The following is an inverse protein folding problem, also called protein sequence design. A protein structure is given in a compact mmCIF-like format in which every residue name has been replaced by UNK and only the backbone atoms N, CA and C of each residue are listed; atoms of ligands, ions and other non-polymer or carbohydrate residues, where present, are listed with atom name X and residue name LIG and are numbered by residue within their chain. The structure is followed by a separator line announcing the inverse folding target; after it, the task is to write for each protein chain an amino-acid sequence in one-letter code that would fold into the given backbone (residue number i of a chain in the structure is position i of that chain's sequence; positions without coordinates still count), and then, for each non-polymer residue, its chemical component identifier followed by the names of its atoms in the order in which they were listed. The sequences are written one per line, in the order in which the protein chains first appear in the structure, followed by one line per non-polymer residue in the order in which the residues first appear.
data_IF_255757265240
#
_entry.id   IF_255757265240
#
_cell.length_a   1.000
_cell.length_b   1.000
_cell.length_c   1.000
_cell.angle_alpha   90.00
_cell.angle_beta   90.00
_cell.angle_gamma   90.00
#
_symmetry.space_group_name_H-M   'P 1'
#
loop_
_entity.id
_entity.type
_entity.pdbx_description
1 polymer ?
#
# COMPACT_ATOMS: atom_id res chain seq x y z
N UNK A 1 -28.96 -9.88 18.23
CA UNK A 1 -29.65 -9.30 19.16
C UNK A 1 -28.31 -8.14 19.20
N UNK A 2 -27.60 -8.37 19.85
CA UNK A 2 -26.41 -7.25 20.01
C UNK A 2 -26.29 -6.34 18.40
N UNK A 3 -26.09 -7.00 17.54
CA UNK A 3 -26.06 -6.42 16.26
C UNK A 3 -26.71 -5.38 15.77
N UNK A 4 -28.01 -5.46 16.05
CA UNK A 4 -29.39 -4.82 15.37
C UNK A 4 -29.45 -3.51 16.40
N UNK A 5 -29.41 -3.65 17.74
CA UNK A 5 -29.21 -2.87 18.78
C UNK A 5 -28.14 -1.54 18.49
N UNK A 6 -26.88 -2.53 17.92
CA UNK A 6 -25.55 -1.26 17.95
C UNK A 6 -26.09 -0.44 16.81
N UNK A 7 -26.84 -1.01 15.94
CA UNK A 7 -27.28 -0.09 14.69
C UNK A 7 -28.01 0.96 14.40
N UNK A 8 -29.59 0.11 15.79
CA UNK A 8 -30.35 1.21 15.67
C UNK A 8 -29.55 2.74 16.83
N UNK A 9 -28.91 2.10 17.53
CA UNK A 9 -27.96 3.15 18.81
C UNK A 9 -27.26 4.12 17.66
N UNK A 10 -26.62 3.33 16.49
CA UNK A 10 -26.17 4.62 15.55
C UNK A 10 -26.46 5.22 14.74
N UNK A 11 -27.99 4.77 14.62
CA UNK A 11 -29.00 5.63 13.87
C UNK A 11 -29.77 6.75 14.29
N UNK A 12 -29.98 6.56 15.77
CA UNK A 12 -30.70 7.45 16.09
C UNK A 12 -29.70 8.59 16.95
N UNK A 13 -28.39 7.98 17.32
CA UNK A 13 -27.31 9.11 17.96
C UNK A 13 -27.80 10.43 17.18
N UNK A 14 -27.54 10.91 16.16
CA UNK A 14 -27.58 12.14 15.87
C UNK A 14 -29.15 12.91 16.29
N UNK A 15 -29.73 12.18 17.01
CA UNK A 15 -31.01 13.06 17.14
C UNK A 15 -31.23 13.32 18.78
N UNK A 16 -32.47 14.44 19.26
CA UNK A 16 -32.68 14.64 20.25
C UNK A 16 -33.37 13.32 21.20
N UNK A 17 -33.56 13.03 22.07
CA UNK A 17 -34.13 11.85 23.07
C UNK A 17 -35.30 11.88 23.07
N UNK A 18 -36.10 12.71 22.23
CA UNK A 18 -37.76 12.84 21.94
C UNK A 18 -38.68 11.78 22.57
N UNK A 19 -39.59 11.70 23.52
CA UNK A 19 -40.68 11.04 23.65
C UNK A 19 -41.13 9.68 22.50
N UNK A 20 -41.24 10.52 21.38
CA UNK A 20 -41.73 10.23 20.12
C UNK A 20 -40.57 9.75 19.43
N UNK A 21 -39.13 10.05 19.28
CA UNK A 21 -38.55 8.96 18.65
C UNK A 21 -38.14 8.20 19.50
N UNK A 22 -38.01 8.27 20.98
CA UNK A 22 -37.89 6.50 21.40
C UNK A 22 -38.83 5.69 21.45
N UNK A 23 -40.29 5.77 21.37
CA UNK A 23 -41.59 5.61 20.79
C UNK A 23 -41.23 5.10 19.33
N UNK A 24 -40.42 5.23 18.19
CA UNK A 24 -40.49 4.88 17.06
C UNK A 24 -38.53 4.00 16.94
N UNK A 25 -38.06 4.59 17.73
CA UNK A 25 -36.83 3.38 17.61
C UNK A 25 -37.39 2.05 18.52
N UNK A 26 -38.03 2.15 19.27
CA UNK A 26 -38.84 0.70 20.05
C UNK A 26 -39.75 0.17 18.54
N UNK A 27 -40.31 0.72 17.68
CA UNK A 27 -41.43 0.25 16.66
C UNK A 27 -40.39 -0.28 15.35
N UNK A 28 -39.00 0.84 15.12
CA UNK A 28 -38.47 0.03 14.22
C UNK A 28 -37.70 -1.04 14.88
N UNK A 29 -37.46 -1.24 16.02
CA UNK A 29 -36.33 -2.36 16.85
C UNK A 29 -37.68 -3.94 16.47
N UNK A 30 -38.35 -3.79 16.81
CA UNK A 30 -39.46 -4.83 16.64
C UNK A 30 -39.96 -5.14 15.12
N UNK A 31 -39.79 -4.31 14.45
CA UNK A 31 -39.73 -4.19 13.01
C UNK A 31 -38.84 -5.26 12.37
N UNK A 32 -37.24 -4.77 12.86
CA UNK A 32 -36.47 -5.34 12.20
C UNK A 32 -36.22 -6.38 12.64
N UNK A 33 -36.88 -7.20 14.25
CA UNK A 33 -36.11 -8.37 14.76
C UNK A 33 -37.21 -9.32 13.95
N UNK A 34 -38.54 -8.77 13.76
CA UNK A 34 -39.57 -9.49 12.40
C UNK A 34 -38.93 -9.90 11.33
N UNK A 35 -38.10 -8.75 10.79
CA UNK A 35 -37.42 -9.18 9.04
C UNK A 35 -36.50 -10.22 9.86
N UNK A 36 -35.55 -10.22 10.90
CA UNK A 36 -34.65 -10.92 11.06
C UNK A 36 -35.25 -12.38 11.22
N UNK A 37 -36.15 -12.17 11.98
CA UNK A 37 -36.78 -14.00 12.50
C UNK A 37 -37.55 -14.90 10.93
N UNK A 38 -37.98 -13.75 9.92
CA UNK A 38 -38.06 -14.10 9.24
C UNK A 38 -37.33 -14.59 7.63
N UNK A 39 -35.98 -14.01 7.52
CA UNK A 39 -34.83 -13.99 7.35
C UNK A 39 -33.97 -15.49 7.49
N UNK A 40 -33.96 -15.68 8.95
CA UNK A 40 -33.65 -17.08 9.33
C UNK A 40 -34.12 -18.41 9.27
N UNK A 41 -35.69 -17.94 9.56
CA UNK A 41 -36.58 -19.03 8.57
C UNK A 41 -36.40 -19.37 7.63
N UNK A 42 -35.97 -18.55 6.40
CA UNK A 42 -35.71 -18.61 4.75
C UNK A 42 -34.80 -19.31 5.07
N UNK A 43 -33.94 -19.79 5.81
CA UNK A 43 -32.46 -20.91 5.48
C UNK A 43 -31.30 -19.93 5.58
N UNK A 44 -31.06 -18.31 5.97
CA UNK A 44 -29.94 -17.84 5.58
C UNK A 44 -29.39 -17.52 7.61
N UNK A 45 -27.93 -17.92 6.95
CA UNK A 45 -27.07 -17.65 8.50
C UNK A 45 -27.54 -16.26 8.94
N UNK A 46 -27.53 -16.65 10.39
CA UNK A 46 -26.95 -15.42 11.73
C UNK A 46 -26.41 -14.09 10.91
N UNK A 47 -25.42 -13.80 10.49
CA UNK A 47 -24.43 -12.98 9.85
C UNK A 47 -24.99 -12.34 8.57
N UNK A 48 -25.78 -13.24 7.32
CA UNK A 48 -26.54 -13.18 6.65
C UNK A 48 -27.84 -12.74 6.68
N UNK A 49 -28.68 -13.19 7.63
CA UNK A 49 -29.98 -12.12 8.27
C UNK A 49 -30.05 -10.82 8.68
N UNK A 50 -28.74 -10.83 9.36
CA UNK A 50 -28.53 -9.68 9.80
C UNK A 50 -27.77 -8.29 8.90
N UNK A 51 -27.12 -9.02 7.94
CA UNK A 51 -26.33 -7.77 6.41
C UNK A 51 -27.76 -7.62 6.01
N UNK A 52 -28.77 -8.46 5.86
CA UNK A 52 -30.10 -8.27 5.19
C UNK A 52 -30.82 -7.47 5.62
N UNK A 53 -30.82 -7.92 7.12
CA UNK A 53 -31.89 -6.66 7.68
C UNK A 53 -31.35 -5.15 7.85
N UNK A 54 -29.96 -5.14 7.86
CA UNK A 54 -29.44 -3.52 7.67
C UNK A 54 -29.41 -2.87 6.54
N UNK A 55 -29.57 -3.57 5.57
CA UNK A 55 -29.67 -3.19 4.11
C UNK A 55 -31.38 -2.62 3.69
N UNK A 56 -31.91 -3.81 4.25
CA UNK A 56 -33.76 -3.64 3.63
C UNK A 56 -33.90 -2.04 4.76
N UNK A 57 -33.53 -1.71 5.87
CA UNK A 57 -34.05 -0.71 6.53
C UNK A 57 -33.10 0.39 5.93
N UNK A 58 -31.92 0.80 6.28
CA UNK A 58 -30.94 1.45 5.67
C UNK A 58 -31.24 2.94 6.18
N UNK A 59 -31.26 4.04 5.98
CA UNK A 59 -31.36 5.18 6.78
C UNK A 59 -32.45 5.94 7.07
N UNK A 60 -32.62 6.28 8.37
CA UNK A 60 -33.41 7.08 9.20
C UNK A 60 -34.45 7.92 8.14
N UNK A 61 -33.57 8.59 7.50
CA UNK A 61 -34.61 9.83 6.47
C UNK A 61 -35.19 9.18 5.39
N UNK A 62 -35.12 7.91 5.23
CA UNK A 62 -35.83 7.06 4.37
C UNK A 62 -37.04 6.53 5.35
N UNK A 63 -37.14 6.10 6.32
CA UNK A 63 -38.57 5.24 7.29
C UNK A 63 -39.09 6.47 7.37
N UNK A 64 -38.41 7.72 8.06
CA UNK A 64 -39.31 8.88 8.66
C UNK A 64 -40.67 9.13 7.85
N UNK A 65 -40.86 8.81 6.97
CA UNK A 65 -42.08 9.24 6.15
C UNK A 65 -43.36 8.33 6.27
N UNK A 66 -42.89 6.94 6.92
CA UNK A 66 -43.50 5.52 6.46
C UNK A 66 -43.87 5.51 8.29
N UNK A 67 -42.83 5.51 8.92
CA UNK A 67 -43.10 5.71 11.01
C UNK A 67 -43.51 7.50 11.25
N UNK A 68 -44.14 8.51 10.25
CA UNK A 68 -44.22 9.56 10.49
C UNK A 68 -43.82 10.32 11.61
N UNK A 69 -42.52 10.30 11.21
CA UNK A 69 -41.43 11.32 12.53
C UNK A 69 -40.73 12.07 11.59
N UNK A 70 -40.95 12.42 10.73
CA UNK A 70 -40.41 13.11 9.36
C UNK A 70 -40.79 14.42 9.77
N UNK A 71 -41.62 15.13 10.30
CA UNK A 71 -41.78 16.35 11.33
C UNK A 71 -40.77 16.51 12.15
N UNK A 72 -40.80 15.95 13.13
CA UNK A 72 -39.91 15.99 14.65
C UNK A 72 -38.06 15.81 14.12
N UNK A 73 -38.09 15.27 13.27
CA UNK A 73 -36.83 15.14 12.35
C UNK A 73 -36.02 16.12 11.97
N UNK A 74 -36.97 16.53 11.59
CA UNK A 74 -37.41 18.34 10.67
C UNK A 74 -37.32 19.05 11.90
N UNK A 75 -38.24 19.44 12.70
CA UNK A 75 -38.15 19.99 13.78
C UNK A 75 -36.84 20.83 14.41
N UNK A 76 -36.53 18.89 14.66
CA UNK A 76 -35.33 18.94 15.62
C UNK A 76 -33.91 19.35 14.61
N UNK A 77 -34.14 19.63 13.62
CA UNK A 77 -32.96 19.74 12.43
C UNK A 77 -33.23 21.43 12.04
N UNK A 78 -33.59 22.06 12.95
CA UNK A 78 -33.96 23.36 12.62
C UNK A 78 -34.07 24.34 14.04
N UNK A 79 -32.89 25.06 14.22
CA UNK A 79 -32.25 26.09 15.02
C UNK A 79 -33.36 27.30 14.85
N UNK A 80 -34.14 27.72 15.56
CA UNK A 80 -35.07 28.81 16.26
C UNK A 80 -34.43 30.17 15.43
N UNK A 81 -34.52 30.65 14.73
CA UNK A 81 -34.19 31.79 14.23
C UNK A 81 -34.17 32.43 12.84
N UNK A 82 -35.26 32.61 11.83
CA UNK A 82 -34.77 33.54 10.88
C UNK A 82 -36.21 33.88 10.11
N UNK A 83 -36.42 35.02 10.03
CA UNK A 83 -37.50 35.78 9.06
C UNK A 83 -36.65 36.04 7.86
N UNK A 84 -37.27 36.53 6.49
CA UNK A 84 -36.96 36.09 5.74
C UNK A 84 -35.82 36.84 4.57
N UNK A 85 -35.02 36.28 3.46
CA UNK A 85 -35.03 36.63 2.35
C UNK A 85 -33.34 37.44 2.16
N UNK A 86 -32.34 36.39 1.34
CA UNK A 86 -31.60 37.19 0.48
C UNK A 86 -30.59 35.65 0.18
N UNK A 87 -30.39 35.14 -1.22
CA UNK A 87 -29.11 34.25 -1.21
C UNK A 87 -28.10 35.04 -1.75
N UNK A 88 -26.81 34.45 -1.74
CA UNK A 88 -26.14 32.93 -1.47
C UNK A 88 -25.15 33.74 -0.41
N UNK A 89 -24.78 33.37 0.58
CA UNK A 89 -23.71 33.23 1.16
C UNK A 89 -23.57 32.22 2.64
N UNK A 90 -22.53 31.69 2.02
CA UNK A 90 -21.31 30.44 2.80
C UNK A 90 -22.27 29.90 3.82
N UNK A 91 -22.60 28.66 3.82
CA UNK A 91 -22.78 27.82 5.26
C UNK A 91 -21.79 28.09 6.01
N UNK A 92 -22.69 28.35 7.61
CA UNK A 92 -22.33 28.13 8.91
C UNK A 92 -21.62 27.07 9.21
N UNK A 93 -20.19 27.02 9.79
CA UNK A 93 -19.33 25.59 10.21
C UNK A 93 -20.04 25.41 11.53
N UNK A 94 -19.98 23.90 11.39
CA UNK A 94 -20.12 23.12 12.53
C UNK A 94 -19.54 23.13 13.96
N UNK A 95 -19.94 23.33 15.03
CA UNK A 95 -19.11 23.76 16.57
C UNK A 95 -18.65 22.39 16.56
N UNK A 96 -17.62 22.81 16.89
CA UNK A 96 -16.44 21.38 17.27
C UNK A 96 -15.94 20.82 16.41
N UNK A 97 -15.53 20.99 15.95
CA UNK A 97 -14.16 19.82 14.61
C UNK A 97 -13.22 21.50 14.23
N UNK A 98 -11.86 21.42 15.38
CA UNK A 98 -10.76 22.34 15.16
C UNK A 98 -10.33 21.49 13.52
N UNK A 99 -10.53 22.84 12.12
CA UNK A 99 -10.01 22.76 10.96
C UNK A 99 -9.25 21.64 10.55
N UNK A 100 -9.31 20.56 10.45
CA UNK A 100 -7.94 19.48 10.11
C UNK A 100 -7.14 20.29 9.19
N UNK A 101 -6.38 19.83 10.01
CA UNK A 101 -5.02 20.84 8.93
C UNK A 101 -4.75 20.29 7.33
N UNK A 102 -5.53 18.87 7.27
CA UNK A 102 -5.26 18.41 6.11
C UNK A 102 -6.89 18.33 5.32
N UNK A 103 -7.14 18.40 3.73
CA UNK A 103 -8.74 18.28 3.33
C UNK A 103 -8.75 17.00 4.18
N UNK A 104 -10.73 16.57 3.67
CA UNK A 104 -10.55 15.06 3.83
C UNK A 104 -10.69 14.42 2.30
N UNK A 105 -10.29 13.20 2.75
CA UNK A 105 -10.55 12.54 1.27
C UNK A 105 -11.60 11.97 0.24
N UNK A 106 -11.51 12.89 -1.24
CA UNK A 106 -13.15 12.97 -1.38
C UNK A 106 -12.95 11.04 -2.48
N UNK A 107 -14.39 10.65 -2.38
CA UNK A 107 -14.44 9.38 -3.45
C UNK A 107 -13.52 9.30 -4.58
N UNK A 108 -14.34 10.29 -5.51
CA UNK A 108 -13.60 10.77 -6.90
C UNK A 108 -11.98 10.97 -6.96
N UNK A 109 -11.59 11.57 -5.98
CA UNK A 109 -9.71 11.30 -5.68
C UNK A 109 -9.53 10.15 -5.37
N UNK A 110 -9.44 9.43 -5.03
CA UNK A 110 -9.19 7.91 -4.18
C UNK A 110 -9.51 7.28 -5.75
N UNK A 111 -11.04 7.52 -6.12
CA UNK A 111 -11.04 6.97 -7.59
C UNK A 111 -10.06 7.06 -8.88
N UNK A 112 -9.79 8.19 -8.72
CA UNK A 112 -8.41 8.71 -9.38
C UNK A 112 -7.19 8.28 -9.12
N UNK A 113 -6.86 8.10 -8.10
CA UNK A 113 -5.55 7.52 -7.61
C UNK A 113 -5.63 6.00 -8.15
N UNK A 114 -6.61 5.45 -7.32
CA UNK A 114 -6.57 4.03 -8.06
C UNK A 114 -6.72 3.77 -9.61
N UNK A 115 -7.29 4.54 -10.34
CA UNK A 115 -7.07 4.35 -12.24
C UNK A 115 -5.56 5.02 -12.52
N UNK A 116 -5.19 5.82 -11.52
CA UNK A 116 -4.06 6.25 -12.00
C UNK A 116 -2.89 4.81 -12.01
N UNK A 117 -2.81 4.66 -10.90
CA UNK A 117 -2.60 3.14 -10.31
C UNK A 117 -2.69 1.96 -11.08
N UNK A 118 -3.87 1.79 -12.00
CA UNK A 118 -4.62 0.54 -12.47
C UNK A 118 -3.50 0.70 -13.81
N UNK A 119 -3.60 2.07 -14.65
CA UNK A 119 -3.02 2.43 -16.06
C UNK A 119 -1.88 2.58 -15.90
N UNK A 120 -1.22 2.95 -15.03
CA UNK A 120 0.29 2.82 -15.19
C UNK A 120 1.12 1.87 -14.48
N UNK A 121 -0.24 0.39 -14.18
CA UNK A 121 0.55 -0.49 -13.08
C UNK A 121 1.67 -1.59 -14.30
N UNK A 122 1.28 -1.50 -15.70
CA UNK A 122 2.23 -2.75 -16.39
C UNK A 122 3.70 -1.75 -16.59
N UNK A 123 3.73 -0.85 -16.66
CA UNK A 123 4.81 0.70 -16.71
C UNK A 123 5.99 0.29 -15.69
N UNK A 124 5.03 0.21 -14.34
CA UNK A 124 5.62 -0.77 -13.41
C UNK A 124 6.42 -1.58 -13.23
N UNK A 125 5.44 -3.01 -13.66
CA UNK A 125 6.16 -4.29 -13.94
C UNK A 125 7.26 -3.84 -14.87
N UNK A 126 6.93 -3.23 -16.14
CA UNK A 126 8.08 -3.46 -17.32
C UNK A 126 9.56 -2.39 -16.64
N UNK A 127 9.21 -1.55 -15.91
CA UNK A 127 10.03 -0.79 -15.43
C UNK A 127 11.19 -1.12 -14.38
N UNK A 128 10.76 -1.62 -13.11
CA UNK A 128 11.15 -3.28 -12.55
C UNK A 128 11.48 -4.31 -12.69
N UNK A 129 11.48 -4.68 -13.94
CA UNK A 129 11.59 -5.90 -14.72
C UNK A 129 13.01 -5.65 -15.33
N UNK A 130 12.97 -4.99 -16.14
CA UNK A 130 14.63 -3.81 -16.82
C UNK A 130 15.42 -3.46 -15.87
N UNK A 131 14.82 -3.11 -14.74
CA UNK A 131 16.17 -2.35 -13.68
C UNK A 131 16.98 -4.00 -13.58
N UNK A 132 16.20 -5.18 -13.45
CA UNK A 132 16.68 -6.48 -12.77
C UNK A 132 17.81 -7.16 -14.27
N UNK A 133 17.10 -6.76 -15.21
CA UNK A 133 17.25 -7.04 -16.37
C UNK A 133 18.93 -6.52 -16.76
N UNK A 134 18.77 -5.12 -15.98
CA UNK A 134 20.05 -4.44 -15.92
C UNK A 134 21.72 -5.25 -16.72
N UNK A 135 21.94 -5.98 -15.82
CA UNK A 135 22.68 -7.09 -15.76
C UNK A 135 22.85 -7.99 -17.01
N UNK A 136 21.90 -8.30 -17.49
CA UNK A 136 21.80 -9.45 -18.75
C UNK A 136 23.02 -9.23 -20.19
N UNK A 137 22.42 -7.98 -20.15
CA UNK A 137 23.42 -7.63 -21.28
C UNK A 137 24.84 -7.98 -21.09
N UNK A 138 25.06 -7.70 -20.21
CA UNK A 138 27.03 -7.59 -19.82
C UNK A 138 27.11 -9.44 -19.41
N UNK A 139 26.31 -10.01 -18.37
CA UNK A 139 26.46 -11.83 -18.66
C UNK A 139 26.29 -12.24 -20.08
N UNK A 140 25.60 -12.05 -20.71
CA UNK A 140 25.29 -12.59 -21.88
C UNK A 140 26.60 -12.23 -23.10
N UNK A 141 27.22 -10.87 -22.83
CA UNK A 141 28.17 -10.36 -23.68
C UNK A 141 29.65 -11.66 -23.52
N UNK A 142 29.70 -11.36 -22.09
CA UNK A 142 30.71 -12.14 -21.57
C UNK A 142 30.79 -13.77 -21.54
N UNK A 143 29.72 -14.62 -21.56
CA UNK A 143 29.49 -16.11 -22.00
C UNK A 143 29.73 -16.18 -23.51
N UNK A 144 28.89 -15.44 -24.35
CA UNK A 144 29.40 -15.86 -25.74
C UNK A 144 30.89 -15.64 -26.00
N UNK A 145 31.88 -14.86 -25.19
CA UNK A 145 33.51 -14.49 -25.08
C UNK A 145 33.92 -15.86 -25.21
N UNK A 146 33.36 -16.62 -24.31
CA UNK A 146 34.09 -17.64 -23.36
C UNK A 146 33.82 -19.06 -23.75
N UNK A 147 32.87 -19.44 -24.70
CA UNK A 147 32.76 -20.34 -25.81
C UNK A 147 33.25 -21.21 -26.81
N UNK A 148 34.01 -21.78 -26.93
CA UNK A 148 34.67 -21.84 -27.45
C UNK A 148 34.13 -22.44 -29.06
N UNK A 149 32.99 -22.83 -28.68
CA UNK A 149 32.34 -23.63 -30.18
C UNK A 149 31.13 -22.16 -30.69
N UNK A 150 31.14 -21.20 -29.82
CA UNK A 150 30.45 -19.75 -29.82
C UNK A 150 28.74 -20.53 -30.07
N UNK A 151 27.93 -19.41 -30.34
CA UNK A 151 26.77 -19.83 -30.35
C UNK A 151 26.41 -18.70 -32.40
N UNK A 152 27.93 -19.35 -32.63
CA UNK A 152 28.09 -19.27 -34.43
C UNK A 152 27.58 -17.64 -34.34
N UNK A 153 27.77 -16.20 -34.54
CA UNK A 153 27.35 -14.77 -34.59
C UNK A 153 28.50 -14.31 -34.20
N UNK A 154 29.28 -14.37 -33.54
CA UNK A 154 29.93 -12.91 -33.72
C UNK A 154 31.43 -13.28 -32.42
N UNK A 155 32.67 -14.09 -32.95
CA UNK A 155 33.75 -14.06 -32.35
C UNK A 155 34.06 -12.73 -31.44
N UNK A 156 34.21 -12.71 -30.24
CA UNK A 156 34.31 -11.43 -29.36
C UNK A 156 35.55 -12.07 -28.40
N UNK A 157 36.32 -11.28 -28.57
CA UNK A 157 37.77 -11.34 -27.35
C UNK A 157 36.56 -10.68 -25.57
N UNK A 158 37.28 -11.06 -24.78
CA UNK A 158 36.58 -10.99 -23.70
C UNK A 158 36.64 -9.20 -22.93
N UNK A 159 37.65 -8.44 -23.48
CA UNK A 159 37.45 -6.46 -23.45
C UNK A 159 36.53 -6.32 -24.44
N UNK A 160 36.01 -6.57 -25.34
CA UNK A 160 35.18 -6.52 -26.54
C UNK A 160 33.99 -6.68 -26.17
N UNK A 161 33.76 -7.86 -25.57
CA UNK A 161 32.59 -8.31 -24.88
C UNK A 161 31.98 -7.48 -23.75
N UNK A 162 33.26 -7.22 -22.94
CA UNK A 162 32.93 -6.10 -22.09
C UNK A 162 33.02 -4.94 -22.45
N UNK A 163 33.14 -4.37 -23.25
CA UNK A 163 33.00 -3.08 -23.87
C UNK A 163 31.71 -2.83 -24.77
N UNK A 164 31.30 -3.98 -25.34
CA UNK A 164 29.77 -4.01 -25.60
C UNK A 164 28.84 -3.94 -24.62
N UNK A 165 28.55 -5.26 -23.61
CA UNK A 165 27.63 -5.28 -22.68
C UNK A 165 27.66 -4.60 -21.75
N UNK A 166 28.71 -3.67 -21.24
CA UNK A 166 28.63 -2.35 -20.38
C UNK A 166 27.82 -1.50 -20.57
N UNK A 167 28.28 -0.45 -22.08
CA UNK A 167 27.26 -0.07 -22.48
C UNK A 167 25.87 -0.24 -23.03
N UNK A 168 25.58 -1.41 -23.00
CA UNK A 168 23.84 -2.26 -23.35
C UNK A 168 23.42 -1.89 -21.79
N UNK A 169 23.69 -2.64 -20.56
CA UNK A 169 23.17 -2.43 -19.56
C UNK A 169 22.82 -1.27 -19.01
N UNK A 170 23.89 0.16 -19.09
CA UNK A 170 23.51 1.09 -18.99
C UNK A 170 22.31 1.58 -19.68
N UNK A 171 22.46 1.59 -21.02
CA UNK A 171 20.81 1.80 -22.18
C UNK A 171 19.97 1.21 -21.45
N UNK A 172 19.60 -0.26 -20.61
CA UNK A 172 18.57 -1.08 -20.35
C UNK A 172 18.29 -0.06 -19.07
N UNK A 173 19.67 0.25 -18.08
CA UNK A 173 19.04 0.76 -16.92
C UNK A 173 18.21 2.48 -17.35
N UNK A 174 18.97 3.06 -17.85
CA UNK A 174 18.30 4.62 -18.67
C UNK A 174 16.91 4.27 -19.26
N UNK A 175 16.68 3.24 -19.95
CA UNK A 175 15.16 2.86 -20.47
C UNK A 175 14.46 2.86 -19.37
N UNK A 176 14.50 1.84 -17.98
CA UNK A 176 14.06 1.38 -17.05
C UNK A 176 13.58 2.47 -16.21
N UNK A 177 14.82 3.43 -16.23
CA UNK A 177 14.66 5.06 -14.79
C UNK A 177 14.04 5.74 -15.90
N UNK A 178 13.77 5.72 -17.51
CA UNK A 178 13.04 6.68 -17.80
C UNK A 178 11.79 6.30 -17.59
N UNK A 179 10.88 4.98 -17.70
CA UNK A 179 9.44 4.80 -17.86
C UNK A 179 9.24 4.78 -16.45
N UNK A 180 10.13 4.56 -15.48
CA UNK A 180 9.67 5.01 -14.00
C UNK A 180 9.13 6.45 -14.03
N UNK A 181 10.00 7.23 -14.62
CA UNK A 181 9.97 8.86 -14.46
C UNK A 181 8.80 9.01 -14.94
N UNK A 182 8.39 8.23 -16.08
CA UNK A 182 7.26 9.16 -16.95
C UNK A 182 5.59 8.23 -16.07
N UNK A 183 6.05 7.15 -15.65
CA UNK A 183 4.97 6.62 -14.51
C UNK A 183 4.64 8.02 -13.70
N UNK A 184 5.84 8.21 -13.42
CA UNK A 184 5.45 9.26 -11.81
C UNK A 184 4.78 10.65 -12.12
N UNK A 185 4.93 11.10 -13.85
CA UNK A 185 3.71 11.97 -13.90
C UNK A 185 2.56 11.77 -13.44
N UNK A 186 1.76 10.62 -13.71
CA UNK A 186 0.71 10.39 -13.58
C UNK A 186 0.03 10.99 -12.02
N UNK A 187 1.10 10.81 -11.15
CA UNK A 187 0.75 11.21 -9.26
C UNK A 187 1.15 12.73 -9.58
N UNK A 188 1.46 13.65 -10.00
CA UNK A 188 1.69 15.11 -10.10
C UNK A 188 0.52 15.71 -9.74
N UNK A 189 -0.58 15.28 -9.57
CA UNK A 189 -2.06 16.39 -9.06
C UNK A 189 -2.00 15.16 -7.92
N UNK A 190 -1.57 13.99 -7.55
CA UNK A 190 -2.18 13.05 -6.72
C UNK A 190 -0.90 12.82 -5.09
N UNK A 191 -0.15 14.09 -5.01
CA UNK A 191 0.88 14.23 -4.40
C UNK A 191 0.80 14.29 -3.02
N UNK A 192 -0.67 14.94 -2.73
CA UNK A 192 -1.14 15.06 -1.12
C UNK A 192 -1.82 13.87 -1.06
N UNK A 193 -1.87 12.94 -1.84
CA UNK A 193 -2.57 11.32 -1.37
C UNK A 193 -1.23 10.89 -1.01
N UNK A 194 -0.20 10.87 -2.22
CA UNK A 194 0.78 9.55 -1.83
C UNK A 194 1.61 9.96 -0.70
N UNK A 195 1.59 11.43 -0.13
CA UNK A 195 2.51 12.36 0.81
C UNK A 195 1.92 12.01 1.92
N UNK A 196 0.12 11.62 2.17
CA UNK A 196 -0.77 11.11 2.83
C UNK A 196 -0.71 12.33 4.13
N UNK A 197 -0.69 13.52 3.47
CA UNK A 197 -1.38 14.53 3.23
C UNK A 197 -3.09 14.93 3.11
N UNK A 198 -3.99 13.90 3.90
CA UNK A 198 -5.08 13.96 3.91
C UNK A 198 -5.92 13.12 5.40
N UNK A 199 -7.07 13.95 5.33
CA UNK A 199 -7.89 12.83 6.73
C UNK A 199 -8.98 11.87 5.75
N UNK A 200 -8.68 10.51 6.49
CA UNK A 200 -9.64 9.68 6.51
C UNK A 200 -10.49 9.41 6.27
N UNK A 201 -11.39 9.12 5.44
CA UNK A 201 -13.29 8.96 5.37
C UNK A 201 -13.48 7.94 5.56
N UNK A 202 -14.08 7.65 6.32
CA UNK A 202 -15.24 5.74 6.48
C UNK A 202 -15.44 5.22 5.11
N UNK A 203 -16.36 5.95 4.66
CA UNK A 203 -16.91 5.53 3.05
C UNK A 203 -15.69 5.63 2.21
N UNK A 204 -15.10 6.03 1.48
CA UNK A 204 -13.67 5.86 1.10
C UNK A 204 -12.70 4.51 1.39
N UNK A 205 -12.58 5.08 2.58
CA UNK A 205 -11.95 3.43 3.26
C UNK A 205 -12.89 2.14 2.91
N UNK A 206 -13.99 2.35 3.71
CA UNK A 206 -15.07 0.94 2.80
C UNK A 206 -15.36 0.37 1.26
N UNK A 207 -14.96 1.61 0.77
CA UNK A 207 -14.81 1.76 -1.43
C UNK A 207 -13.68 0.60 -1.29
N UNK A 208 -12.28 1.51 -1.23
CA UNK A 208 -11.21 1.20 -0.96
C UNK A 208 -10.81 -0.88 -0.92
N UNK A 209 -11.52 -0.97 0.60
CA UNK A 209 -11.38 -2.16 0.89
C UNK A 209 -12.18 -3.38 0.19
N UNK A 210 -13.59 -2.52 -0.50
CA UNK A 210 -14.11 -3.92 -0.79
C UNK A 210 -13.13 -3.77 -2.68
N UNK A 211 -12.63 -2.54 -3.33
CA UNK A 211 -12.06 -2.76 -4.07
C UNK A 211 -10.77 -3.87 -3.98
N UNK A 212 -9.66 -3.74 -2.86
CA UNK A 212 -8.67 -5.01 -2.53
C UNK A 212 -9.50 -5.90 -2.93
N UNK A 213 -10.60 -6.29 -1.91
CA UNK A 213 -11.00 -7.79 -2.03
C UNK A 213 -11.66 -8.39 -3.25
N UNK A 214 -12.18 -7.06 -4.27
CA UNK A 214 -12.50 -7.69 -5.81
C UNK A 214 -11.21 -8.02 -6.25
N UNK A 215 -10.09 -7.43 -6.43
CA UNK A 215 -8.97 -8.15 -7.17
C UNK A 215 -7.80 -9.07 -6.37
N UNK A 216 -7.77 -9.31 -5.16
CA UNK A 216 -7.46 -10.22 -3.84
C UNK A 216 -6.96 -11.30 -4.98
N UNK A 217 -7.77 -12.06 -5.32
CA UNK A 217 -7.80 -13.60 -6.18
C UNK A 217 -6.76 -12.99 -7.27
N UNK A 218 -6.74 -12.17 -8.00
CA UNK A 218 -6.25 -12.08 -8.84
C UNK A 218 -4.55 -11.86 -8.40
N UNK A 219 -3.97 -10.68 -7.69
CA UNK A 219 -2.96 -10.68 -7.08
C UNK A 219 -2.59 -11.93 -5.95
N UNK A 220 -3.03 -12.72 -6.18
CA UNK A 220 -2.71 -13.98 -4.92
C UNK A 220 -1.96 -14.88 -6.27
N UNK A 221 -2.64 -15.26 -7.22
CA UNK A 221 -2.60 -16.18 -8.05
C UNK A 221 -1.06 -15.12 -8.71
N UNK A 222 -0.81 -13.97 -9.19
CA UNK A 222 -0.09 -13.29 -9.77
C UNK A 222 1.02 -13.45 -8.59
N UNK A 223 0.90 -13.47 -7.68
CA UNK A 223 1.87 -13.51 -6.59
C UNK A 223 2.70 -14.96 -6.25
N UNK A 224 1.95 -16.30 -6.80
CA UNK A 224 1.92 -17.24 -6.32
C UNK A 224 2.52 -17.92 -7.70
N UNK A 225 2.32 -17.54 -9.17
CA UNK A 225 3.21 -17.24 -9.98
C UNK A 225 4.61 -17.12 -10.04
N UNK A 226 4.63 -15.69 -9.37
CA UNK A 226 6.09 -15.28 -9.39
C UNK A 226 6.60 -15.61 -8.33
N UNK A 227 6.79 -16.02 -7.56
CA UNK A 227 7.44 -16.77 -6.07
C UNK A 227 7.34 -18.09 -6.90
N UNK A 228 7.18 -18.90 -7.28
CA UNK A 228 7.38 -20.22 -8.10
C UNK A 228 8.01 -19.90 -8.91
N UNK A 229 8.24 -19.34 -10.07
CA UNK A 229 8.99 -18.41 -10.80
C UNK A 229 10.37 -18.35 -9.85
N UNK A 230 10.50 -17.53 -8.87
CA UNK A 230 11.83 -17.11 -7.96
C UNK A 230 12.37 -18.29 -7.36
N UNK A 231 11.46 -19.07 -6.73
CA UNK A 231 12.16 -20.66 -6.13
C UNK A 231 12.60 -21.69 -7.39
N UNK A 232 12.13 -21.36 -8.54
CA UNK A 232 13.02 -21.93 -9.91
C UNK A 232 14.09 -21.40 -10.37
N UNK A 233 14.23 -19.82 -10.57
CA UNK A 233 15.21 -19.38 -10.87
C UNK A 233 16.54 -19.61 -10.55
N UNK A 234 17.54 -20.70 -9.59
CA UNK A 234 18.45 -21.06 -9.38
C UNK A 234 19.06 -21.62 -10.16
N UNK A 235 17.66 -22.97 -11.00
CA UNK A 235 18.01 -23.91 -11.40
C UNK A 235 18.42 -24.21 -12.43
N UNK A 236 18.86 -23.04 -13.43
CA UNK A 236 19.57 -22.48 -14.40
C UNK A 236 21.09 -22.48 -13.80
N UNK A 237 21.32 -21.90 -12.92
CA UNK A 237 22.66 -21.41 -12.70
C UNK A 237 22.95 -22.81 -12.05
N UNK A 238 22.91 -23.01 -11.47
CA UNK A 238 23.06 -24.60 -10.34
C UNK A 238 23.19 -25.90 -11.65
N UNK A 239 21.90 -25.76 -12.81
CA UNK A 239 22.39 -26.85 -13.25
C UNK A 239 23.21 -26.62 -14.20
N UNK A 240 23.89 -25.66 -14.77
CA UNK A 240 24.97 -25.11 -15.50
C UNK A 240 25.80 -25.24 -15.16
N UNK A 241 26.38 -25.32 -13.79
CA UNK A 241 27.59 -25.68 -13.05
C UNK A 241 27.72 -26.92 -12.99
N UNK A 242 26.86 -27.75 -12.82
CA UNK A 242 26.67 -29.38 -12.78
C UNK A 242 27.13 -30.05 -13.89
N UNK A 243 26.29 -29.42 -14.77
CA UNK A 243 26.42 -30.08 -16.36
C UNK A 243 27.79 -29.68 -17.30
N UNK A 244 27.82 -28.84 -16.88
CA UNK A 244 29.23 -28.20 -17.95
C UNK A 244 30.39 -28.12 -17.03
N UNK A 245 30.81 -28.58 -16.31
CA UNK A 245 31.97 -28.39 -15.73
C UNK A 245 33.69 -28.09 -16.12
N UNK A 246 33.03 -28.86 -17.25
CA UNK A 246 34.49 -29.27 -17.95
C UNK A 246 35.33 -27.84 -19.46
N UNK A 247 33.82 -26.73 -19.42
CA UNK A 247 33.62 -26.10 -20.24
C UNK A 247 34.47 -24.38 -19.13
N UNK A 248 34.90 -23.17 -19.89
CA UNK A 248 35.35 -21.90 -19.30
C UNK A 248 34.18 -21.38 -18.39
N UNK A 249 33.13 -21.53 -17.71
CA UNK A 249 32.35 -20.78 -17.09
C UNK A 249 31.28 -20.36 -17.91
N UNK A 250 31.30 -20.22 -19.15
CA UNK A 250 30.78 -19.41 -19.97
C UNK A 250 28.63 -19.74 -19.93
N UNK A 251 29.08 -21.15 -19.91
CA UNK A 251 27.77 -21.43 -19.26
C UNK A 251 27.34 -21.42 -17.73
N UNK A 252 27.60 -21.18 -17.00
CA UNK A 252 27.13 -20.77 -15.54
C UNK A 252 27.23 -19.18 -15.69
N UNK A 253 27.31 -18.30 -16.55
CA UNK A 253 26.76 -16.69 -16.81
C UNK A 253 25.96 -16.89 -17.98
N UNK A 254 25.37 -17.84 -19.05
CA UNK A 254 24.10 -17.83 -19.37
C UNK A 254 22.87 -18.11 -18.59
N UNK A 255 23.14 -19.63 -17.68
CA UNK A 255 22.39 -20.10 -16.20
C UNK A 255 22.14 -18.51 -15.83
N UNK A 256 23.11 -17.49 -15.27
CA UNK A 256 22.55 -16.48 -14.64
C UNK A 256 21.77 -15.32 -15.23
N UNK A 257 21.97 -15.73 -16.29
CA UNK A 257 21.14 -14.65 -17.60
C UNK A 257 19.81 -15.09 -17.67
N UNK A 258 19.51 -16.84 -17.71
CA UNK A 258 18.14 -17.02 -17.53
C UNK A 258 17.60 -17.15 -16.08
N UNK A 259 18.33 -17.11 -15.25
CA UNK A 259 17.77 -16.92 -13.56
C UNK A 259 16.96 -15.12 -13.88
N UNK A 260 17.93 -14.45 -14.44
CA UNK A 260 17.35 -12.76 -14.03
C UNK A 260 16.25 -12.89 -14.89
N UNK A 261 15.78 -13.34 -16.28
CA UNK A 261 14.62 -13.41 -16.76
C UNK A 261 13.82 -13.71 -16.23
N UNK A 262 13.51 -14.87 -15.43
CA UNK A 262 12.79 -15.87 -15.16
C UNK A 262 12.50 -14.89 -13.67
N UNK A 263 13.16 -14.44 -12.77
CA UNK A 263 12.76 -13.49 -12.02
C UNK A 263 11.97 -11.85 -12.65
N UNK A 264 12.55 -11.51 -13.53
CA UNK A 264 12.14 -9.95 -14.49
C UNK A 264 10.51 -10.54 -14.55
N UNK A 265 10.55 -12.36 -15.39
CA UNK A 265 8.96 -12.62 -15.67
C UNK A 265 8.17 -12.60 -14.44
N UNK A 266 8.70 -12.70 -13.15
CA UNK A 266 7.61 -12.97 -12.07
C UNK A 266 7.38 -11.29 -11.83
N UNK A 267 8.23 -10.58 -11.82
CA UNK A 267 7.88 -8.88 -11.31
C UNK A 267 6.98 -8.42 -12.54
N UNK A 268 7.21 -8.67 -13.90
CA UNK A 268 6.24 -8.05 -14.78
C UNK A 268 4.65 -8.78 -14.59
N UNK A 269 4.52 -9.80 -14.00
CA UNK A 269 3.06 -10.64 -14.02
C UNK A 269 3.04 -10.21 -12.84
N UNK A 270 3.47 -9.92 -11.06
CA UNK A 270 2.96 -9.50 -10.25
C UNK A 270 2.62 -7.94 -10.03
N UNK A 271 3.66 -7.38 -10.30
CA UNK A 271 3.41 -5.97 -9.64
C UNK A 271 2.36 -5.15 -10.51
N UNK A 272 1.74 -5.57 -11.81
CA UNK A 272 0.70 -4.78 -12.15
C UNK A 272 -0.12 -5.26 -11.68
N UNK A 273 -0.49 -6.27 -10.73
CA UNK A 273 -1.38 -6.43 -9.62
C UNK A 273 -1.68 -6.01 -8.40
N UNK A 274 -1.09 -5.68 -8.30
CA UNK A 274 -0.88 -4.61 -6.97
C UNK A 274 -1.44 -3.63 -6.54
N UNK A 275 -1.97 -2.79 -7.67
CA UNK A 275 -2.62 -1.65 -8.00
C UNK A 275 -3.71 -1.09 -6.74
N UNK A 276 -4.62 -2.06 -6.61
CA UNK A 276 -5.23 -1.82 -5.76
C UNK A 276 -5.27 -2.36 -3.93
N UNK A 277 -4.49 -3.08 -4.24
CA UNK A 277 -4.11 -3.40 -3.22
C UNK A 277 -3.06 -2.58 -2.10
N UNK A 278 -2.01 -1.46 -2.98
CA UNK A 278 -1.66 -0.18 -2.97
C UNK A 278 -2.97 0.66 -2.42
N UNK A 279 -3.57 1.07 -3.09
CA UNK A 279 -4.39 2.16 -3.20
C UNK A 279 -5.78 1.89 -1.33
N UNK A 280 -5.57 0.62 -1.69
CA UNK A 280 -6.62 0.66 -0.23
C UNK A 280 -5.46 0.76 0.88
N UNK A 281 -4.09 0.33 1.13
CA UNK A 281 -2.85 0.88 2.35
C UNK A 281 -2.87 2.34 1.34
N UNK A 282 -2.73 3.01 0.71
CA UNK A 282 -2.92 4.82 0.88
C UNK A 282 -3.75 5.03 1.49
N UNK A 283 -5.24 4.95 1.05
CA UNK A 283 -6.06 5.19 1.42
C UNK A 283 -6.49 5.26 3.37
N UNK A 284 -6.61 3.87 3.35
CA UNK A 284 -6.78 3.37 4.49
C UNK A 284 -5.64 3.68 6.14
N UNK A 285 -4.14 3.45 5.62
CA UNK A 285 -2.86 3.74 6.55
C UNK A 285 -2.19 5.00 6.26
N UNK A 286 -1.88 5.45 5.04
CA UNK A 286 -1.48 7.01 4.97
C UNK A 286 -2.17 8.15 5.13
N UNK A 287 -3.69 8.05 5.11
CA UNK A 287 -4.41 9.20 6.22
C UNK A 287 -4.23 9.61 7.16
N UNK A 288 -4.65 10.69 7.72
CA UNK A 288 -4.70 11.15 9.02
C UNK A 288 -6.11 10.34 9.16
N UNK A 289 -6.22 9.60 10.46
CA UNK A 289 -7.57 9.10 11.44
C UNK A 289 -8.07 10.77 11.92
N UNK A 290 -9.44 10.53 11.67
CA UNK A 290 -10.70 11.45 11.63
C UNK A 290 -10.22 12.10 13.48
N UNK A 291 -9.83 11.48 14.19
CA UNK A 291 -10.20 11.07 15.81
C UNK A 291 -8.53 11.76 16.18
N UNK A 292 -7.77 11.53 15.24
CA UNK A 292 -6.09 11.42 15.43
C UNK A 292 -5.47 12.68 15.81
N UNK A 293 -5.08 12.51 17.37
CA UNK A 293 -4.00 14.10 18.01
C UNK A 293 -3.37 14.70 16.62
N UNK A 294 -2.63 15.99 17.35
CA UNK A 294 -1.66 16.89 16.65
C UNK A 294 -0.83 15.96 15.75
N UNK A 295 -0.25 15.26 17.15
CA UNK A 295 0.96 14.13 16.42
C UNK A 295 0.98 12.89 16.17
N UNK A 296 -0.36 12.50 16.16
CA UNK A 296 -0.49 11.20 15.30
C UNK A 296 0.62 10.30 14.31
N UNK A 297 0.73 10.84 13.89
CA UNK A 297 2.46 10.14 12.70
C UNK A 297 3.34 10.25 13.78
N UNK A 298 3.86 11.14 14.73
CA UNK A 298 5.18 11.38 15.26
C UNK A 298 4.74 10.63 16.85
N UNK A 299 3.54 9.64 17.09
CA UNK A 299 3.89 8.83 18.20
C UNK A 299 4.43 7.63 17.38
N UNK A 300 4.36 7.30 16.25
CA UNK A 300 5.01 5.85 16.16
C UNK A 300 6.23 6.21 15.57
N UNK A 301 6.52 7.26 14.89
CA UNK A 301 7.97 7.67 14.28
C UNK A 301 8.96 8.38 15.52
N UNK A 302 9.54 7.57 16.39
CA UNK A 302 10.09 7.97 17.34
C UNK A 302 11.59 9.45 16.98
N UNK A 303 11.05 10.62 17.30
CA UNK A 303 11.48 11.75 17.49
C UNK A 303 12.79 11.43 17.54
N UNK A 304 13.37 10.85 18.32
CA UNK A 304 14.59 10.22 18.52
C UNK A 304 15.38 9.62 17.60
N UNK A 305 14.78 8.02 17.27
CA UNK A 305 15.20 7.55 16.16
C UNK A 305 15.46 8.48 14.69
N UNK A 306 14.73 9.59 14.80
CA UNK A 306 14.72 10.34 13.06
C UNK A 306 16.04 11.48 13.37
N UNK A 307 16.12 11.58 14.82
CA UNK A 307 17.03 12.60 15.12
C UNK A 307 18.58 12.30 14.96
N UNK A 308 18.30 10.72 15.66
CA UNK A 308 19.62 9.99 15.78
C UNK A 308 19.96 9.13 14.54
N UNK A 309 18.86 9.09 13.73
CA UNK A 309 19.49 8.00 12.52
C UNK A 309 20.48 8.30 11.85
N UNK A 310 20.60 9.94 11.37
CA UNK A 310 21.02 10.36 10.30
C UNK A 310 22.49 10.85 10.87
N UNK A 311 22.32 11.13 11.82
CA UNK A 311 24.20 11.54 12.79
C UNK A 311 24.47 9.97 12.76
N UNK A 312 24.18 9.15 13.07
CA UNK A 312 24.49 7.50 13.45
C UNK A 312 24.88 6.91 11.83
N UNK A 313 24.35 6.70 10.97
CA UNK A 313 24.62 6.47 9.82
C UNK A 313 25.67 6.77 9.27
N UNK A 314 25.50 8.23 9.34
CA UNK A 314 26.69 9.26 8.59
C UNK A 314 28.21 8.84 9.28
N UNK A 315 28.06 8.54 10.68
CA UNK A 315 29.40 8.17 11.51
C UNK A 315 29.55 6.51 11.29
N UNK A 316 28.89 5.58 10.90
CA UNK A 316 28.94 4.03 10.44
C UNK A 316 29.82 4.40 9.51
N UNK A 317 29.31 5.25 8.33
CA UNK A 317 29.58 5.36 7.28
C UNK A 317 31.21 5.93 7.09
N UNK A 318 31.28 7.43 7.74
CA UNK A 318 32.55 7.61 7.93
C UNK A 318 34.12 6.47 8.64
N UNK A 319 33.34 5.88 9.89
CA UNK A 319 34.07 5.14 10.14
C UNK A 319 34.68 3.75 9.58
N UNK A 320 33.50 3.30 8.88
CA UNK A 320 33.89 2.34 7.38
C UNK A 320 34.88 2.60 6.71
N UNK A 321 34.90 3.98 6.59
CA UNK A 321 35.95 4.55 5.46
C UNK A 321 37.05 4.99 6.00
N UNK A 322 36.94 5.39 6.89
CA UNK A 322 38.34 5.88 7.50
C UNK A 322 39.14 4.08 8.34
N UNK A 323 38.33 2.77 8.55
CA UNK A 323 39.28 1.80 8.80
C UNK A 323 39.24 0.97 7.62
N UNK A 324 38.51 1.19 6.53
CA UNK A 324 38.67 0.70 5.35
C UNK A 324 40.34 1.70 4.38
N UNK A 325 40.21 2.25 4.66
CA UNK A 325 41.67 3.20 3.98
C UNK A 325 42.41 3.41 4.76
N UNK A 326 42.95 3.12 6.04
CA UNK A 326 43.97 2.85 7.00
C UNK A 326 44.50 1.32 6.33
N UNK A 327 43.49 0.31 6.56
CA UNK A 327 43.74 -1.21 6.81
C UNK A 327 43.85 -1.42 5.19
N UNK A 328 43.43 -0.79 4.44
CA UNK A 328 42.91 -1.36 2.79
C UNK A 328 42.18 -2.74 2.94
N UNK A 329 41.95 -3.26 4.01
CA UNK A 329 41.27 -4.45 4.01
C UNK A 329 39.91 -4.24 4.40
N UNK A 330 39.42 -4.09 2.80
CA UNK A 330 37.75 -4.18 2.28
C UNK A 330 37.12 -5.06 2.62
N UNK A 331 38.24 -6.83 2.53
CA UNK A 331 37.16 -8.12 2.79
C UNK A 331 36.66 -8.27 4.40
N UNK A 332 37.12 -7.27 5.44
CA UNK A 332 37.04 -7.47 6.68
C UNK A 332 36.08 -6.17 7.17
N UNK A 333 36.64 -5.18 6.77
CA UNK A 333 35.63 -3.74 7.36
C UNK A 333 34.66 -3.52 7.21
N UNK A 334 34.00 -3.92 5.88
CA UNK A 334 32.24 -4.09 5.65
C UNK A 334 31.42 -5.30 7.18
N UNK A 335 31.90 -5.64 7.67
CA UNK A 335 31.61 -6.38 9.34
C UNK A 335 30.70 -5.72 9.72
N UNK A 336 31.25 -3.91 9.80
CA UNK A 336 31.01 -3.26 10.07
C UNK A 336 28.87 -2.56 10.49
N UNK A 337 29.34 -3.11 8.95
CA UNK A 337 27.60 -3.36 8.46
C UNK A 337 26.29 -3.71 9.65
N UNK A 338 26.65 -5.40 9.40
CA UNK A 338 25.92 -6.00 10.30
C UNK A 338 25.86 -5.65 11.97
N UNK A 339 26.65 -5.27 12.27
CA UNK A 339 26.96 -4.30 13.72
C UNK A 339 26.51 -3.50 13.86
N UNK A 340 26.37 -2.34 13.05
CA UNK A 340 25.78 -1.27 12.96
C UNK A 340 24.18 -1.21 12.87
N UNK A 341 23.41 -2.10 12.02
CA UNK A 341 22.35 -2.61 11.94
C UNK A 341 21.84 -3.30 12.99
N UNK A 342 23.20 -4.07 13.95
CA UNK A 342 22.37 -4.80 15.38
C UNK A 342 22.11 -3.39 16.65
N UNK A 343 23.56 -2.72 16.48
CA UNK A 343 23.30 -1.83 17.23
C UNK A 343 22.36 -0.69 17.39
N UNK A 344 21.50 -0.23 16.14
CA UNK A 344 20.81 0.75 16.16
C UNK A 344 19.45 0.01 16.34
N UNK A 345 19.45 -1.38 15.98
CA UNK A 345 17.82 -1.94 16.53
C UNK A 345 17.63 -1.76 17.97
N UNK A 346 19.29 -2.43 18.86
CA UNK A 346 19.30 -2.23 20.35
C UNK A 346 18.84 -1.04 20.32
N UNK A 347 19.18 0.19 20.10
CA UNK A 347 19.24 1.41 20.73
C UNK A 347 17.35 1.72 20.19
N UNK A 348 17.14 1.51 18.95
CA UNK A 348 15.51 1.99 19.04
C UNK A 348 14.79 0.87 19.73
N UNK A 349 14.79 -0.11 20.29
CA UNK A 349 14.62 -1.23 20.88
C UNK A 349 14.16 -0.60 22.17
N UNK A 350 15.27 -0.16 23.06
CA UNK A 350 15.60 -0.08 24.34
C UNK A 350 14.30 1.24 24.65
N UNK A 351 15.14 2.36 23.95
CA UNK A 351 13.81 3.54 23.91
C UNK A 351 12.14 3.13 24.08
N UNK A 352 11.68 2.27 23.37
CA UNK A 352 10.76 2.14 23.38
C UNK A 352 10.12 1.10 24.43
N UNK A 353 10.76 0.38 25.04
CA UNK A 353 10.96 -0.40 26.31
C UNK A 353 11.03 0.30 27.56
N UNK A 354 11.71 1.63 27.74
CA UNK A 354 11.72 2.94 28.36
C UNK A 354 10.77 3.98 28.50
N UNK A 355 10.62 3.84 27.61
CA UNK A 355 9.17 5.17 27.42
C UNK A 355 7.58 3.90 28.08
N UNK A 356 7.67 2.75 27.64
CA UNK A 356 6.29 2.19 27.88
C UNK A 356 6.21 1.98 29.81
N UNK A 357 7.81 2.01 30.40
CA UNK A 357 8.00 1.84 31.48
C UNK A 357 7.35 3.03 32.50
N UNK A 358 7.80 4.40 31.69
CA UNK A 358 7.53 5.81 32.45
C UNK A 358 5.86 6.16 31.74
N UNK A 359 4.89 5.77 31.46
CA UNK A 359 3.83 6.26 31.26
C UNK A 359 2.83 4.52 31.79
N UNK A 360 3.30 3.90 32.59
CA UNK A 360 2.47 3.37 33.53
C UNK A 360 2.98 3.72 34.98
#
# INVERSE_FOLDING_TARGET
MDTIDAFLEAMFAPYPATPRLLDAKRELHAMMEDAYADAVASGKSHNEAVGQVITDFGNLEELAPVLGILSDIRDAATPKDAAPASAPAAAPPTPDAMPSEYPVITLPEAQALAEARRTTGAQLGIGVALCVLAAAPLFLSLSLSQSDDGLGLIPLNEDQATAAGLPLALVVVALAVTLLIRRHRAFMGLTHLTDGKFTRDPVVSAWAARLRLEHEATRSRALAIAVALWILAPIPVVGAGILFQDHNGGEQLLGMTIALLIVALGLRIFLPTTWASMTHTTVTEEGRPADAAPTWRSAAENPFTEAIAGPYWISCVAIYLAWSFISSDWGITWMIWPIAGVLFGAIAAGEAGLRSWRNR
#
